data_IF_574778312395
#
_entry.id   IF_574778312395
#
_cell.length_a   1.000
_cell.length_b   1.000
_cell.length_c   1.000
_cell.angle_alpha   90.00
_cell.angle_beta   90.00
_cell.angle_gamma   90.00
#
_symmetry.space_group_name_H-M   'P 1'
#
loop_
_entity.id
_entity.type
_entity.pdbx_description
1 polymer ?
#
# COMPACT_ATOMS: atom_id res chain seq x y z
N UNK A 1 28.08 -12.35 -0.26
CA UNK A 1 27.21 -11.49 -0.92
C UNK A 1 25.83 -11.82 -1.23
N UNK A 2 25.31 -12.84 -1.42
CA UNK A 2 24.12 -13.23 -1.39
C UNK A 2 23.55 -14.33 -0.06
N UNK A 3 24.52 -14.53 0.67
CA UNK A 3 24.09 -14.85 1.83
C UNK A 3 23.98 -14.17 2.81
N UNK A 4 24.44 -12.68 2.60
CA UNK A 4 23.99 -11.59 3.87
C UNK A 4 22.36 -11.50 3.37
N UNK A 5 21.81 -11.28 1.85
CA UNK A 5 20.77 -10.91 1.94
C UNK A 5 19.67 -12.16 2.25
N UNK A 6 20.29 -13.36 2.29
CA UNK A 6 19.21 -14.67 2.59
C UNK A 6 19.44 -14.13 4.45
N UNK A 7 20.38 -14.01 4.83
CA UNK A 7 20.38 -13.82 6.68
C UNK A 7 19.15 -12.51 6.74
N UNK A 8 18.94 -11.67 5.67
CA UNK A 8 18.53 -10.42 6.12
C UNK A 8 17.02 -10.91 6.15
N UNK A 9 16.53 -11.52 4.61
CA UNK A 9 15.33 -12.34 4.22
C UNK A 9 14.69 -13.37 5.53
N UNK A 10 15.46 -14.31 5.63
CA UNK A 10 15.28 -14.61 6.89
C UNK A 10 14.79 -14.28 8.06
N UNK A 11 15.61 -13.35 8.43
CA UNK A 11 15.35 -12.27 9.30
C UNK A 11 13.83 -11.53 9.28
N UNK A 12 13.88 -10.93 8.62
CA UNK A 12 12.29 -10.26 7.84
C UNK A 12 11.61 -11.37 8.11
N UNK A 13 11.35 -11.99 7.73
CA UNK A 13 10.24 -13.51 7.69
C UNK A 13 10.02 -13.73 9.29
N UNK A 14 11.55 -14.06 9.68
CA UNK A 14 11.04 -14.56 11.35
C UNK A 14 10.31 -13.45 12.25
N UNK A 15 10.70 -11.78 11.97
CA UNK A 15 10.01 -11.13 12.66
C UNK A 15 8.18 -10.88 12.43
N UNK A 16 8.21 -11.34 11.18
CA UNK A 16 7.00 -10.82 10.44
C UNK A 16 5.84 -12.62 10.95
N UNK A 17 6.70 -13.88 10.64
CA UNK A 17 5.75 -14.81 11.38
C UNK A 17 5.73 -14.66 13.02
N UNK A 18 6.63 -13.79 13.64
CA UNK A 18 6.37 -13.64 15.34
C UNK A 18 5.00 -12.59 14.86
N UNK A 19 5.02 -11.95 14.73
CA UNK A 19 3.51 -11.18 14.43
C UNK A 19 2.37 -11.79 14.26
N UNK A 20 2.92 -12.48 13.15
CA UNK A 20 1.71 -13.59 13.33
C UNK A 20 1.54 -14.36 13.98
N UNK A 21 2.23 -15.14 14.56
CA UNK A 21 1.99 -16.35 15.70
C UNK A 21 1.33 -15.05 17.10
N UNK A 22 1.96 -14.25 17.39
CA UNK A 22 0.65 -12.95 18.37
C UNK A 22 -0.63 -13.12 17.66
N UNK A 23 -1.06 -13.31 16.87
CA UNK A 23 -2.64 -12.65 16.65
C UNK A 23 -2.79 -11.58 15.58
N UNK A 24 -1.33 -11.43 15.10
CA UNK A 24 -1.96 -9.71 14.11
C UNK A 24 -1.87 -9.91 12.80
N UNK A 25 -2.77 -9.48 12.51
CA UNK A 25 -2.94 -9.34 10.45
C UNK A 25 -1.50 -8.70 10.42
N UNK A 26 -1.23 -8.64 8.91
CA UNK A 26 -0.37 -7.98 8.24
C UNK A 26 -1.26 -7.48 7.10
N UNK A 27 -0.54 -5.94 6.83
CA UNK A 27 -1.05 -5.42 6.10
C UNK A 27 0.26 -4.85 4.82
N UNK A 28 0.65 -5.08 3.76
CA UNK A 28 1.32 -5.52 2.67
C UNK A 28 0.61 -4.10 1.69
N UNK A 29 1.88 -3.74 0.97
CA UNK A 29 1.38 -2.37 -0.01
C UNK A 29 2.32 -2.64 -1.14
N UNK A 30 1.54 -3.03 -2.50
CA UNK A 30 2.18 -3.04 -3.88
C UNK A 30 2.53 -1.81 -4.73
N UNK A 31 3.22 -0.90 -4.42
CA UNK A 31 3.55 0.28 -5.04
C UNK A 31 4.80 0.30 -5.88
N UNK A 32 5.93 -0.31 -5.41
CA UNK A 32 7.13 0.13 -5.81
C UNK A 32 8.14 -1.20 -4.99
N UNK A 33 9.53 -1.01 -6.10
CA UNK A 33 10.51 -2.39 -5.13
C UNK A 33 10.31 -2.44 -4.05
N UNK A 34 10.43 -1.47 -2.99
CA UNK A 34 10.84 -1.88 -1.59
C UNK A 34 9.70 -2.23 -0.97
N UNK A 35 8.68 -2.01 -1.37
CA UNK A 35 7.18 -2.35 -0.89
C UNK A 35 6.63 -3.35 -1.09
N UNK A 36 6.78 -3.97 -2.53
CA UNK A 36 6.60 -4.97 -3.06
C UNK A 36 7.90 -6.38 -2.70
N UNK A 37 9.25 -5.80 -2.09
CA UNK A 37 9.87 -6.63 -1.46
C UNK A 37 9.65 -7.15 -0.36
N UNK A 38 8.98 -5.98 0.59
CA UNK A 38 8.35 -6.37 1.88
C UNK A 38 7.22 -7.37 1.67
N UNK A 39 6.44 -6.77 0.80
CA UNK A 39 5.11 -7.82 0.45
C UNK A 39 5.17 -9.42 0.09
N UNK A 40 6.32 -9.83 -0.95
CA UNK A 40 6.89 -10.78 -1.15
C UNK A 40 7.47 -11.62 0.31
N UNK A 41 8.25 -10.96 0.93
CA UNK A 41 8.74 -11.56 2.39
C UNK A 41 7.54 -12.16 3.46
N UNK A 42 5.97 -11.22 2.82
CA UNK A 42 4.99 -11.36 4.25
C UNK A 42 4.11 -12.69 4.02
N UNK A 43 4.26 -12.14 2.22
CA UNK A 43 3.19 -13.69 1.56
C UNK A 43 4.30 -15.08 2.07
N UNK A 44 5.82 -14.84 1.99
CA UNK A 44 6.24 -16.08 2.53
C UNK A 44 5.92 -16.65 3.89
N UNK A 45 6.26 -15.13 4.86
CA UNK A 45 5.24 -15.40 6.10
C UNK A 45 4.42 -16.47 6.47
N UNK A 46 3.13 -15.91 6.07
CA UNK A 46 1.92 -16.18 5.76
C UNK A 46 2.00 -17.90 5.25
N UNK A 47 2.57 -17.84 4.30
CA UNK A 47 2.87 -19.40 3.85
C UNK A 47 3.18 -20.22 4.95
N UNK A 48 4.54 -19.78 5.51
CA UNK A 48 5.49 -21.00 6.18
C UNK A 48 4.29 -21.31 7.71
N UNK A 49 3.57 -20.11 8.27
CA UNK A 49 2.83 -20.05 9.43
C UNK A 49 1.79 -21.12 9.08
N UNK A 50 0.66 -21.37 7.50
CA UNK A 50 0.04 -22.10 7.33
C UNK A 50 0.52 -23.74 7.81
N UNK A 51 1.98 -23.53 6.77
CA UNK A 51 2.46 -25.18 6.85
C UNK A 51 2.65 -25.76 8.39
N UNK A 52 2.56 -24.57 9.48
CA UNK A 52 2.47 -25.09 10.89
C UNK A 52 1.48 -24.97 11.35
N UNK A 53 0.18 -25.23 10.43
CA UNK A 53 -1.29 -25.88 11.00
C UNK A 53 -1.66 -24.95 11.84
N UNK A 54 -1.17 -23.33 12.15
CA UNK A 54 -1.27 -22.66 13.19
C UNK A 54 -3.07 -21.67 12.31
N UNK A 55 -3.61 -21.66 13.22
CA UNK A 55 -4.77 -20.68 12.79
C UNK A 55 -4.05 -18.74 12.50
N UNK A 56 -4.63 -18.66 11.65
CA UNK A 56 -4.10 -17.12 11.35
C UNK A 56 -5.34 -16.17 10.88
N UNK A 57 -5.11 -14.49 11.07
CA UNK A 57 -6.30 -13.64 11.18
C UNK A 57 -6.11 -13.52 9.21
N UNK A 58 -7.35 -12.87 8.77
CA UNK A 58 -7.04 -12.51 7.37
C UNK A 58 -5.73 -11.50 7.02
N UNK A 59 -5.16 -11.45 6.07
CA UNK A 59 -4.11 -10.41 5.48
C UNK A 59 -4.49 -9.90 4.50
N UNK A 60 -3.99 -8.82 4.29
CA UNK A 60 -4.12 -7.64 3.40
C UNK A 60 -3.29 -7.66 2.62
N UNK A 61 -3.12 -7.17 1.39
CA UNK A 61 -2.25 -5.99 0.64
C UNK A 61 -3.05 -5.15 -0.04
N UNK A 62 -2.32 -3.88 0.17
CA UNK A 62 -2.65 -2.69 -0.99
C UNK A 62 -2.71 -1.86 -1.60
N UNK A 63 -2.82 -1.71 -2.45
CA UNK A 63 -2.55 -0.44 -3.69
C UNK A 63 -3.66 0.70 -3.58
N UNK A 64 -3.06 1.86 -4.28
CA UNK A 64 -3.65 3.36 -4.37
C UNK A 64 -3.25 3.25 -5.95
N UNK A 65 -4.53 3.72 -6.84
CA UNK A 65 -4.46 3.68 -8.06
C UNK A 65 -5.07 5.59 -7.88
N UNK A 66 -3.85 5.95 -8.36
CA UNK A 66 -4.35 7.89 -8.42
C UNK A 66 -4.89 8.29 -9.30
N UNK A 67 -5.05 7.85 -10.35
CA UNK A 67 -5.14 7.98 -11.77
C UNK A 67 -4.76 8.72 -12.68
N UNK A 68 -3.19 9.26 -12.09
CA UNK A 68 -2.39 10.08 -13.14
C UNK A 68 -0.95 9.07 -12.65
N UNK A 69 -0.59 7.73 -12.64
CA UNK A 69 0.30 7.25 -12.59
C UNK A 69 0.49 6.89 -13.97
N UNK A 70 1.64 6.41 -15.14
CA UNK A 70 1.82 5.66 -15.99
C UNK A 70 1.03 4.56 -15.99
N UNK A 71 0.25 4.37 -17.47
CA UNK A 71 -0.24 3.11 -17.82
C UNK A 71 0.48 1.86 -17.39
N UNK A 72 1.54 2.11 -17.99
CA UNK A 72 2.10 0.40 -17.96
C UNK A 72 2.40 -0.07 -16.45
N UNK A 73 2.84 1.21 -15.66
CA UNK A 73 2.79 1.64 -14.39
C UNK A 73 1.56 0.75 -13.33
N UNK A 74 0.45 1.60 -13.55
CA UNK A 74 -0.46 0.65 -13.40
C UNK A 74 -1.07 -0.78 -13.67
N UNK A 75 -0.83 -0.72 -15.18
CA UNK A 75 -1.04 -2.37 -15.33
C UNK A 75 -0.18 -3.28 -14.46
N UNK A 76 1.28 -3.14 -14.41
CA UNK A 76 2.36 -3.51 -13.51
C UNK A 76 1.55 -3.93 -12.12
N UNK A 77 1.35 -3.35 -11.49
CA UNK A 77 0.42 -3.35 -10.34
C UNK A 77 -0.58 -3.91 -10.07
N UNK A 78 -1.44 -3.82 -11.06
CA UNK A 78 -2.99 -4.64 -11.38
C UNK A 78 -2.51 -6.19 -11.49
N UNK A 79 -1.72 -6.25 -12.20
CA UNK A 79 -1.29 -7.60 -12.62
C UNK A 79 -0.40 -8.69 -11.99
N UNK A 80 0.20 -7.64 -10.66
CA UNK A 80 0.83 -8.34 -9.49
C UNK A 80 -0.08 -8.23 -8.82
N UNK A 81 -1.08 -7.84 -8.36
CA UNK A 81 -2.53 -8.27 -7.54
C UNK A 81 -2.88 -9.27 -7.58
N UNK A 82 -3.24 -9.18 -8.99
CA UNK A 82 -3.95 -10.75 -10.02
C UNK A 82 -2.97 -11.78 -9.39
N UNK A 83 -1.84 -12.19 -9.43
CA UNK A 83 -0.95 -13.02 -9.37
C UNK A 83 -0.91 -13.50 -7.95
N UNK A 84 -1.26 -12.55 -6.91
CA UNK A 84 -0.58 -12.57 -5.59
C UNK A 84 -2.16 -13.24 -5.08
N UNK A 85 -3.37 -12.97 -5.63
CA UNK A 85 -4.77 -13.45 -5.41
C UNK A 85 -4.86 -14.87 -5.83
N UNK A 86 -4.36 -15.07 -7.04
CA UNK A 86 -4.15 -16.19 -7.47
C UNK A 86 -3.78 -17.41 -7.03
N UNK A 87 -2.33 -17.13 -6.64
CA UNK A 87 -1.19 -17.32 -5.78
C UNK A 87 -1.46 -17.56 -4.69
N UNK A 88 -3.06 -16.63 -3.54
CA UNK A 88 -3.32 -17.26 -2.26
C UNK A 88 -4.18 -18.10 -2.24
N UNK A 89 -5.31 -18.16 -3.59
CA UNK A 89 -6.28 -19.15 -3.50
C UNK A 89 -6.44 -20.44 -4.15
N UNK A 90 -4.76 -20.55 -4.82
CA UNK A 90 -3.80 -21.73 -5.04
C UNK A 90 -3.64 -22.77 -4.14
N UNK A 91 -3.23 -21.68 -3.03
CA UNK A 91 -2.48 -22.52 -1.87
C UNK A 91 -3.08 -22.14 -0.68
N UNK A 92 -4.67 -21.84 -0.30
CA UNK A 92 -5.30 -21.94 0.27
C UNK A 92 -4.95 -20.54 1.74
N UNK A 93 -4.38 -19.77 1.23
CA UNK A 93 -4.09 -18.67 2.08
C UNK A 93 -5.31 -17.90 2.43
N UNK A 94 -5.25 -17.12 3.70
CA UNK A 94 -6.30 -16.25 3.91
C UNK A 94 -5.29 -14.76 3.75
N UNK A 95 -5.11 -14.87 2.28
CA UNK A 95 -5.02 -13.30 2.10
C UNK A 95 -5.80 -12.38 1.09
N UNK A 96 -6.36 -11.17 0.64
CA UNK A 96 -6.85 -10.78 -0.05
C UNK A 96 -6.18 -9.72 -0.31
N UNK A 97 -6.24 -8.86 -2.10
CA UNK A 97 -5.46 -7.50 -2.66
C UNK A 97 -6.99 -6.40 -2.67
N UNK A 98 -6.57 -5.29 -2.06
CA UNK A 98 -7.10 -4.38 -2.36
C UNK A 98 -6.51 -3.18 -2.99
N UNK A 99 -7.83 -2.41 -3.96
CA UNK A 99 -7.11 -1.28 -4.72
C UNK A 99 -8.21 -0.06 -4.20
N UNK A 100 -7.42 1.36 -3.74
CA UNK A 100 -8.27 2.42 -3.25
C UNK A 100 -8.32 3.52 -4.80
N UNK A 101 -9.01 3.47 -5.20
CA UNK A 101 -9.60 4.36 -5.87
C UNK A 101 -10.23 5.60 -5.62
N UNK A 102 -9.39 7.04 -5.71
CA UNK A 102 -10.27 8.08 -5.86
C UNK A 102 -12.10 8.23 -6.17
N UNK A 103 -12.58 8.87 -5.99
CA UNK A 103 -13.55 8.87 -6.22
C UNK A 103 -13.59 10.61 -7.30
N UNK A 104 -14.60 10.01 -8.08
CA UNK A 104 -14.60 11.31 -9.39
C UNK A 104 -14.12 12.73 -9.05
N UNK A 105 -15.04 13.17 -7.87
CA UNK A 105 -14.58 14.58 -7.35
C UNK A 105 -13.21 14.73 -6.65
N UNK A 106 -12.62 13.38 -6.58
CA UNK A 106 -11.17 13.65 -5.85
C UNK A 106 -9.99 13.19 -6.80
N UNK A 107 -10.37 13.07 -7.84
CA UNK A 107 -9.63 12.92 -8.90
C UNK A 107 -8.46 13.89 -9.77
N UNK A 108 -7.54 13.73 -9.65
CA UNK A 108 -6.29 14.93 -9.82
C UNK A 108 -7.23 15.75 -11.14
N UNK A 109 -7.17 14.99 -12.22
CA UNK A 109 -7.71 16.00 -13.91
C UNK A 109 -9.06 16.91 -13.42
N UNK A 110 -9.80 16.30 -12.26
CA UNK A 110 -11.36 17.08 -12.04
C UNK A 110 -10.75 18.45 -10.83
N UNK A 111 -9.51 17.91 -9.78
CA UNK A 111 -9.54 19.20 -8.99
C UNK A 111 -8.76 20.24 -9.76
N UNK A 112 -7.55 19.92 -11.06
CA UNK A 112 -6.49 20.59 -11.15
C UNK A 112 -7.11 21.06 -12.09
N UNK A 113 -7.88 20.53 -13.35
CA UNK A 113 -8.45 21.44 -14.53
C UNK A 113 -9.96 21.95 -14.11
N UNK A 114 -10.08 20.82 -13.63
CA UNK A 114 -12.34 21.14 -13.59
C UNK A 114 -12.41 22.69 -12.65
N UNK A 115 -11.44 22.61 -11.27
CA UNK A 115 -11.81 22.96 -10.48
C UNK A 115 -10.76 24.22 -10.47
N UNK A 116 -9.46 24.31 -10.97
CA UNK A 116 -8.82 25.22 -11.03
C UNK A 116 -7.88 25.11 -9.95
N UNK A 117 -7.59 24.33 -8.86
CA UNK A 117 -6.39 23.89 -8.15
C UNK A 117 -4.87 23.53 -8.83
N UNK A 118 -4.28 24.91 -8.23
CA UNK A 118 -3.26 24.66 -8.87
C UNK A 118 -2.29 23.50 -8.22
N UNK A 119 -1.61 22.41 -8.99
CA UNK A 119 -0.97 21.19 -8.67
C UNK A 119 0.31 22.27 -7.53
N UNK A 120 0.24 21.37 -6.40
CA UNK A 120 1.24 21.44 -5.33
C UNK A 120 2.52 20.99 -5.85
N UNK A 121 3.85 21.96 -5.99
CA UNK A 121 5.04 22.16 -5.83
C UNK A 121 5.59 22.29 -4.59
N UNK A 122 6.99 21.91 -4.71
CA UNK A 122 7.74 22.46 -3.47
C UNK A 122 7.71 24.04 -2.91
N UNK A 123 7.74 24.93 -4.55
CA UNK A 123 7.52 26.13 -4.42
C UNK A 123 6.16 27.10 -4.33
N UNK A 124 4.99 26.29 -4.31
CA UNK A 124 4.28 26.70 -3.82
C UNK A 124 2.88 25.89 -2.57
N UNK A 125 3.72 25.20 -2.33
CA UNK A 125 2.98 24.38 -1.02
C UNK A 125 3.55 24.55 0.35
N UNK A 126 3.78 25.58 0.46
CA UNK A 126 4.77 26.05 1.73
C UNK A 126 3.83 27.96 1.31
N UNK A 127 2.93 28.35 2.90
CA UNK A 127 2.26 29.44 2.47
C UNK A 127 2.92 30.06 4.34
N UNK A 128 3.73 31.01 4.39
CA UNK A 128 4.20 31.47 5.75
C UNK A 128 4.84 30.29 6.66
N UNK A 129 5.96 29.36 6.10
CA UNK A 129 6.38 28.32 6.37
C UNK A 129 6.03 27.37 6.99
N UNK A 130 4.33 27.16 6.80
CA UNK A 130 3.74 25.87 7.03
C UNK A 130 3.57 25.02 5.67
N UNK A 131 3.35 24.00 5.66
CA UNK A 131 3.00 23.35 4.46
C UNK A 131 1.66 23.10 4.82
N UNK A 132 0.81 23.35 3.60
CA UNK A 132 -0.69 23.43 3.72
C UNK A 132 -0.84 21.89 2.76
N UNK A 133 -1.47 21.34 3.95
CA UNK A 133 -2.09 20.04 2.95
C UNK A 133 -3.14 20.06 1.96
N UNK A 134 -3.30 19.38 0.91
CA UNK A 134 -3.88 19.45 -0.16
C UNK A 134 -5.42 18.44 0.30
N UNK A 135 -6.04 18.31 1.24
CA UNK A 135 -6.96 17.24 1.70
C UNK A 135 -7.09 17.94 3.12
N UNK A 136 -6.78 18.90 4.08
CA UNK A 136 -7.52 19.56 4.85
C UNK A 136 -8.34 20.61 4.28
N UNK A 137 -9.72 20.15 4.50
CA UNK A 137 -10.78 20.65 4.91
C UNK A 137 -10.56 22.12 4.76
N UNK A 138 -10.90 22.97 3.89
CA UNK A 138 -10.73 24.21 4.71
C UNK A 138 -12.23 24.73 5.65
N UNK A 139 -11.37 24.81 6.99
CA UNK A 139 -12.56 25.49 7.91
C UNK A 139 -12.35 25.78 8.00
N UNK A 140 -13.08 27.77 7.61
CA UNK A 140 -13.14 28.90 7.93
C UNK A 140 -13.22 29.32 9.08
N UNK A 141 -11.81 29.65 10.00
CA UNK A 141 -11.85 30.11 11.49
C UNK A 141 -13.00 30.55 11.81
N UNK A 142 -13.65 31.88 10.93
CA UNK A 142 -14.79 32.45 10.95
C UNK A 142 -16.25 31.98 11.10
N UNK A 143 -15.97 30.24 10.85
CA UNK A 143 -17.39 29.27 10.86
C UNK A 143 -16.95 28.62 12.30
N UNK A 144 -16.14 28.80 13.21
CA UNK A 144 -16.59 27.72 14.38
C UNK A 144 -16.81 29.13 15.40
N UNK A 145 -17.79 30.28 15.64
CA UNK A 145 -18.02 30.48 16.63
C UNK A 145 -19.89 30.47 16.94
#
# INVERSE_FOLDING_TARGET
MFDEILEKMEAAIAVLMGLIRAGHPLCGTASGKDSTCATILMLEAVRRVAEEGLAQPAHYISSANTTIENSSLARHIETMLEEVDDHAAAHGLGVTTHIATPSLAMQFVVSTIGRGTLVRTVENGVRAGKRTRACATYVDPSSVN
#
